data_IF_268388282838
#
_entry.id   IF_268388282838
#
_cell.length_a   1.000
_cell.length_b   1.000
_cell.length_c   1.000
_cell.angle_alpha   90.00
_cell.angle_beta   90.00
_cell.angle_gamma   90.00
#
_symmetry.space_group_name_H-M   'P 1'
#
loop_
_entity.id
_entity.type
_entity.pdbx_description
1 polymer ?
#
# COMPACT_ATOMS: atom_id res chain seq x y z
N UNK A 1 56.79 -5.30 -36.91
CA UNK A 1 57.03 -4.66 -36.31
C UNK A 1 56.35 -3.90 -35.41
N UNK A 2 55.18 -3.85 -35.43
CA UNK A 2 54.53 -2.43 -34.47
C UNK A 2 54.30 -2.43 -33.22
N UNK A 3 54.97 -1.38 -32.58
CA UNK A 3 55.03 -1.36 -30.96
C UNK A 3 53.58 -1.22 -30.35
N UNK A 4 53.04 -2.29 -29.31
CA UNK A 4 52.06 -1.80 -28.60
C UNK A 4 52.41 -1.97 -27.16
N UNK A 5 53.35 -0.66 -26.92
CA UNK A 5 53.83 -0.47 -25.53
C UNK A 5 52.81 0.79 -24.93
N UNK A 6 51.77 0.70 -24.91
CA UNK A 6 51.04 1.99 -24.53
C UNK A 6 49.37 2.05 -23.97
N UNK A 7 49.42 0.54 -23.71
CA UNK A 7 48.03 0.86 -23.02
C UNK A 7 48.04 0.97 -21.51
N UNK A 8 48.24 1.94 -20.87
CA UNK A 8 47.69 2.26 -19.54
C UNK A 8 46.46 1.71 -19.03
N UNK A 9 46.57 0.81 -18.03
CA UNK A 9 45.43 0.59 -17.31
C UNK A 9 44.62 1.28 -16.98
N UNK A 10 43.36 1.95 -17.85
CA UNK A 10 42.58 3.06 -17.03
C UNK A 10 42.29 2.47 -15.74
N UNK A 11 42.59 3.05 -14.53
CA UNK A 11 42.35 3.11 -13.43
C UNK A 11 40.55 2.98 -13.13
N UNK A 12 40.51 1.48 -12.55
CA UNK A 12 39.26 1.23 -11.43
C UNK A 12 38.67 2.14 -10.81
N UNK A 13 37.75 3.37 -11.25
CA UNK A 13 37.26 3.90 -10.80
C UNK A 13 36.31 3.58 -9.24
N UNK A 14 36.99 3.96 -8.33
CA UNK A 14 36.51 3.40 -7.03
C UNK A 14 34.88 4.33 -7.17
N UNK A 15 34.00 3.27 -7.17
CA UNK A 15 32.57 4.07 -7.27
C UNK A 15 32.18 4.66 -5.74
N UNK A 16 32.73 5.60 -5.29
CA UNK A 16 32.45 6.69 -4.47
C UNK A 16 31.18 6.84 -4.65
N UNK A 17 30.48 6.37 -2.92
CA UNK A 17 28.93 6.23 -2.79
C UNK A 17 28.77 7.98 -2.86
N UNK A 18 28.03 8.31 -4.07
CA UNK A 18 28.05 9.84 -3.97
C UNK A 18 27.22 10.25 -3.23
N UNK A 19 26.96 11.18 -2.28
CA UNK A 19 26.53 12.19 -1.25
C UNK A 19 24.52 11.83 -1.40
N UNK A 20 24.25 12.45 -3.09
CA UNK A 20 23.29 12.40 -3.13
C UNK A 20 22.67 11.02 -3.75
N UNK A 21 23.21 9.84 -3.52
CA UNK A 21 22.20 8.39 -3.39
C UNK A 21 21.63 8.60 -2.31
N UNK A 22 22.30 8.81 -1.13
CA UNK A 22 21.31 8.73 0.38
C UNK A 22 20.41 9.11 0.42
N UNK A 23 20.69 10.41 0.10
CA UNK A 23 19.75 11.79 0.12
C UNK A 23 18.28 11.46 -0.75
N UNK A 24 18.73 10.89 -2.02
CA UNK A 24 17.43 10.65 -2.72
C UNK A 24 16.46 9.82 -2.30
N UNK A 25 17.28 8.29 -1.82
CA UNK A 25 16.68 7.10 -1.27
C UNK A 25 15.90 7.71 -0.10
N UNK A 26 16.03 8.97 0.70
CA UNK A 26 15.46 9.44 1.65
C UNK A 26 13.96 10.17 1.69
N UNK A 27 14.08 10.75 0.23
CA UNK A 27 13.39 11.88 -0.59
C UNK A 27 12.29 10.46 -0.50
N UNK A 28 12.75 9.40 -1.56
CA UNK A 28 11.76 8.37 -1.78
C UNK A 28 11.40 7.75 -1.43
N UNK A 29 11.55 7.37 0.09
CA UNK A 29 10.98 6.74 1.18
C UNK A 29 10.07 8.02 1.53
N UNK A 30 10.42 8.70 2.00
CA UNK A 30 9.43 9.68 2.50
C UNK A 30 7.98 10.52 1.85
N UNK A 31 8.55 10.21 0.52
CA UNK A 31 7.37 10.77 -0.17
C UNK A 31 6.37 9.52 -0.34
N UNK A 32 7.09 8.61 -0.42
CA UNK A 32 6.62 6.94 -0.48
C UNK A 32 5.32 6.75 0.91
N UNK A 33 6.33 7.08 2.43
CA UNK A 33 5.20 7.40 3.37
C UNK A 33 4.55 8.07 3.49
N UNK A 34 4.51 9.73 2.96
CA UNK A 34 3.24 10.52 2.83
C UNK A 34 2.03 10.28 1.63
N UNK A 35 2.33 9.59 0.63
CA UNK A 35 1.25 9.06 -0.03
C UNK A 35 0.29 8.02 0.55
N UNK A 36 0.26 7.38 1.50
CA UNK A 36 -0.40 6.47 2.10
C UNK A 36 -0.79 6.72 3.86
N UNK A 37 0.40 7.03 4.06
CA UNK A 37 -0.08 7.90 5.80
C UNK A 37 -1.36 7.70 6.63
N UNK A 38 -2.35 8.41 5.50
CA UNK A 38 -3.63 8.89 5.56
C UNK A 38 -4.69 7.64 6.13
N UNK A 39 -4.05 6.56 5.75
CA UNK A 39 -4.89 5.45 5.04
C UNK A 39 -4.69 5.00 6.27
N UNK A 40 -3.48 4.64 7.11
CA UNK A 40 -3.12 3.81 7.36
C UNK A 40 -3.26 4.43 9.57
N UNK A 41 -3.23 6.08 9.39
CA UNK A 41 -4.08 6.75 10.51
C UNK A 41 -4.92 6.62 11.42
N UNK A 42 -6.24 6.74 9.76
CA UNK A 42 -7.63 6.57 10.08
C UNK A 42 -7.63 5.43 10.84
N UNK A 43 -7.37 4.44 10.23
CA UNK A 43 -7.68 3.17 10.61
C UNK A 43 -7.43 3.19 12.27
N UNK A 44 -6.23 3.53 13.33
CA UNK A 44 -6.27 3.43 14.16
C UNK A 44 -7.04 3.91 15.10
N UNK A 45 -7.70 4.94 14.51
CA UNK A 45 -8.85 5.55 15.08
C UNK A 45 -9.94 5.41 15.21
N UNK A 46 -10.42 4.49 15.09
CA UNK A 46 -11.47 3.61 14.21
C UNK A 46 -12.54 3.57 15.44
N UNK A 47 -12.14 2.81 16.61
CA UNK A 47 -12.91 2.40 17.53
C UNK A 47 -13.17 3.65 18.14
N UNK A 48 -12.88 5.10 17.77
CA UNK A 48 -13.10 6.64 18.84
C UNK A 48 -14.29 6.67 17.79
N UNK A 49 -13.86 6.99 16.40
CA UNK A 49 -14.58 7.24 14.92
C UNK A 49 -16.34 6.38 15.08
N UNK A 50 -16.28 5.31 15.81
CA UNK A 50 -17.21 4.75 15.95
C UNK A 50 -18.19 5.27 17.00
N UNK A 51 -17.77 5.69 18.48
CA UNK A 51 -17.97 6.12 19.46
C UNK A 51 -18.50 7.45 18.98
N UNK A 52 -17.81 8.28 18.48
CA UNK A 52 -17.94 9.63 17.74
C UNK A 52 -19.30 10.03 17.10
N UNK A 53 -19.10 8.82 16.06
CA UNK A 53 -20.21 9.21 15.04
C UNK A 53 -21.84 8.15 15.31
N UNK A 54 -21.28 7.47 16.45
CA UNK A 54 -22.93 6.60 17.30
C UNK A 54 -23.26 5.54 16.11
N UNK A 55 -22.52 5.21 15.33
CA UNK A 55 -22.23 3.68 13.94
C UNK A 55 -21.54 1.91 14.65
N UNK A 56 -22.43 1.24 13.53
CA UNK A 56 -21.74 0.43 13.99
C UNK A 56 -19.96 0.01 13.62
N UNK A 57 -19.34 -1.16 14.07
CA UNK A 57 -17.88 -1.26 13.64
C UNK A 57 -18.01 -1.44 12.00
N UNK A 58 -19.45 -2.20 11.23
CA UNK A 58 -18.88 -2.60 9.85
C UNK A 58 -19.22 -1.49 9.10
N UNK A 59 -20.55 0.30 9.75
CA UNK A 59 -20.87 1.24 8.82
C UNK A 59 -19.17 2.18 9.08
N UNK A 60 -18.35 2.05 10.17
CA UNK A 60 -17.18 2.86 10.08
C UNK A 60 -16.18 2.33 9.53
N UNK A 61 -16.14 1.28 9.85
CA UNK A 61 -14.97 0.63 8.74
C UNK A 61 -15.40 0.58 7.42
N UNK A 62 -16.50 0.74 6.79
CA UNK A 62 -16.30 1.00 5.49
C UNK A 62 -16.20 2.44 5.26
N UNK A 63 -16.76 3.71 6.02
CA UNK A 63 -16.72 4.87 5.86
C UNK A 63 -15.17 4.83 5.82
N UNK A 64 -14.06 4.67 6.82
CA UNK A 64 -13.13 5.03 7.01
C UNK A 64 -12.05 4.30 5.78
N UNK A 65 -12.23 3.01 5.41
CA UNK A 65 -11.82 2.29 3.72
C UNK A 65 -12.23 2.77 2.76
N UNK A 66 -13.49 3.50 2.64
CA UNK A 66 -13.72 4.27 1.00
C UNK A 66 -12.69 5.14 0.55
N UNK A 67 -11.59 5.09 1.40
CA UNK A 67 -10.51 5.91 0.50
C UNK A 67 -9.94 5.00 -0.45
N UNK A 68 -9.96 3.50 -0.39
CA UNK A 68 -9.45 2.14 -1.29
C UNK A 68 -10.31 2.30 -2.62
N UNK A 69 -11.87 2.83 -3.08
CA UNK A 69 -12.20 3.13 -3.79
C UNK A 69 -12.14 4.53 -4.71
N UNK A 70 -11.58 5.32 -4.38
CA UNK A 70 -10.95 6.36 -4.68
C UNK A 70 -9.47 6.20 -5.29
N UNK A 71 -8.75 5.28 -4.36
CA UNK A 71 -7.29 4.86 -4.74
C UNK A 71 -7.48 4.09 -5.67
N UNK A 72 -8.63 2.77 -6.19
CA UNK A 72 -8.80 2.12 -7.05
C UNK A 72 -9.03 2.97 -8.81
N UNK A 73 -10.03 4.28 -8.33
CA UNK A 73 -10.51 5.23 -9.26
C UNK A 73 -8.99 5.72 -9.87
N UNK A 74 -8.08 5.84 -9.17
CA UNK A 74 -7.30 6.79 -9.39
C UNK A 74 -5.89 6.02 -9.82
N UNK A 75 -5.81 4.89 -9.58
CA UNK A 75 -5.33 4.15 -9.89
C UNK A 75 -5.12 3.87 -12.15
N UNK A 76 -6.16 3.36 -12.13
CA UNK A 76 -6.66 3.40 -13.62
C UNK A 76 -6.59 4.60 -14.29
N UNK A 77 -7.13 5.73 -13.73
CA UNK A 77 -6.89 7.16 -14.48
C UNK A 77 -5.60 7.54 -14.75
N UNK A 78 -4.37 7.47 -13.81
CA UNK A 78 -2.95 7.35 -13.47
C UNK A 78 -2.65 6.64 -14.49
N UNK A 79 -2.71 5.53 -14.71
CA UNK A 79 -2.34 4.31 -15.45
C UNK A 79 -2.33 4.52 -16.86
N UNK A 80 -3.90 5.12 -17.12
CA UNK A 80 -3.80 5.56 -18.86
C UNK A 80 -2.96 6.84 -18.85
N UNK A 81 -3.23 7.54 -18.39
CA UNK A 81 -3.00 9.18 -18.32
C UNK A 81 -1.50 9.63 -17.79
N UNK A 82 -0.70 8.46 -17.53
CA UNK A 82 0.76 8.82 -16.68
C UNK A 82 1.47 9.47 -17.61
N UNK A 83 1.94 8.81 -18.93
CA UNK A 83 2.79 9.52 -19.96
C UNK A 83 2.59 10.92 -20.61
N UNK A 84 1.12 11.42 -20.30
CA UNK A 84 0.85 12.89 -20.50
C UNK A 84 1.05 13.50 -19.04
N UNK A 85 1.39 13.13 -17.29
CA UNK A 85 1.33 13.70 -16.71
C UNK A 85 2.71 14.17 -16.49
N UNK A 86 3.47 15.51 -15.72
CA UNK A 86 4.37 15.47 -15.57
C UNK A 86 4.70 15.12 -14.15
N UNK A 87 5.55 14.32 -13.75
CA UNK A 87 5.87 13.55 -12.71
C UNK A 87 5.48 14.37 -10.97
N UNK A 88 6.57 15.54 -11.46
CA UNK A 88 6.87 16.64 -10.28
C UNK A 88 5.22 17.47 -9.71
N UNK A 89 4.66 17.77 -10.78
CA UNK A 89 3.65 18.88 -10.68
C UNK A 89 2.39 17.75 -10.47
N UNK A 90 2.64 16.35 -10.58
CA UNK A 90 1.00 15.53 -10.41
C UNK A 90 1.32 15.19 -8.89
N UNK A 91 2.71 14.51 -8.56
CA UNK A 91 3.03 14.45 -7.20
C UNK A 91 2.52 15.77 -6.33
N UNK A 92 3.08 16.80 -6.30
CA UNK A 92 2.98 18.04 -5.68
C UNK A 92 1.21 18.13 -5.62
N UNK A 93 0.55 18.13 -6.46
CA UNK A 93 -0.51 18.77 -6.94
C UNK A 93 -1.17 18.12 -5.76
N UNK A 94 -1.24 15.96 -6.27
CA UNK A 94 -1.62 15.14 -5.54
C UNK A 94 -1.94 15.49 -3.83
N UNK A 95 -0.56 15.72 -3.27
CA UNK A 95 0.02 15.81 -2.25
C UNK A 95 -0.74 17.29 -1.38
N UNK A 96 -0.79 18.01 -1.88
CA UNK A 96 -1.68 19.70 -1.64
C UNK A 96 -3.16 19.07 -2.13
N UNK A 97 -3.63 18.82 -2.64
CA UNK A 97 -5.34 18.44 -2.58
C UNK A 97 -5.42 17.45 -1.48
N UNK A 98 -4.34 17.09 -1.20
CA UNK A 98 -4.82 15.96 -0.23
C UNK A 98 -5.19 16.53 1.07
N UNK A 99 -4.26 17.82 1.50
CA UNK A 99 -4.91 18.47 3.04
C UNK A 99 -6.13 18.65 2.80
N UNK A 100 -6.47 19.02 1.56
CA UNK A 100 -7.80 19.78 1.56
C UNK A 100 -8.85 18.47 2.57
N UNK A 101 -9.39 17.87 1.68
CA UNK A 101 -10.01 16.86 2.45
C UNK A 101 -9.82 16.06 3.73
N UNK A 102 -9.00 15.90 4.26
CA UNK A 102 -7.61 15.60 5.48
C UNK A 102 -7.93 16.67 6.36
N UNK A 103 -8.00 17.57 6.31
CA UNK A 103 -8.24 18.77 6.98
C UNK A 103 -10.27 18.63 7.38
N UNK A 104 -10.99 18.68 6.27
CA UNK A 104 -12.56 18.36 5.90
C UNK A 104 -12.89 17.60 7.14
N UNK A 105 -12.01 16.38 6.83
CA UNK A 105 -12.46 14.90 8.03
C UNK A 105 -12.55 15.56 9.40
N UNK A 106 -11.53 17.05 9.84
CA UNK A 106 -11.90 17.18 10.81
C UNK A 106 -13.04 17.22 11.62
N UNK A 107 -13.88 18.29 10.67
CA UNK A 107 -15.11 18.93 11.15
C UNK A 107 -16.94 18.28 10.04
N UNK A 108 -16.55 16.79 9.90
CA UNK A 108 -17.62 16.10 8.55
C UNK A 108 -18.81 15.97 9.58
N UNK A 109 -19.68 16.60 9.71
CA UNK A 109 -20.72 16.89 10.29
C UNK A 109 -21.46 15.24 10.58
N UNK A 110 -21.49 14.12 9.42
CA UNK A 110 -22.05 13.08 9.17
C UNK A 110 -21.03 11.94 8.44
N UNK A 111 -21.21 10.45 9.01
CA UNK A 111 -20.44 9.54 8.46
C UNK A 111 -20.64 9.98 6.37
N UNK A 112 -21.64 10.04 5.59
CA UNK A 112 -21.70 10.38 4.61
C UNK A 112 -21.04 10.90 3.91
N UNK A 113 -20.88 12.38 4.62
CA UNK A 113 -19.72 13.46 3.96
C UNK A 113 -18.24 12.78 4.54
N UNK A 114 -18.25 12.18 5.73
CA UNK A 114 -16.94 11.58 6.32
C UNK A 114 -16.43 10.53 5.07
N UNK A 115 -17.58 9.57 4.53
CA UNK A 115 -16.93 8.83 3.57
C UNK A 115 -16.69 9.07 1.92
N UNK A 116 -17.40 10.38 1.72
CA UNK A 116 -17.20 10.83 0.51
C UNK A 116 -15.63 11.62 0.72
N UNK A 117 -15.23 12.03 1.95
CA UNK A 117 -14.02 13.13 2.12
C UNK A 117 -12.72 11.69 1.98
N UNK A 118 -13.44 10.71 2.68
CA UNK A 118 -12.22 10.04 2.26
C UNK A 118 -11.99 8.99 0.74
N UNK A 119 -13.22 9.19 -0.12
CA UNK A 119 -13.25 8.79 -1.14
C UNK A 119 -12.12 9.70 -1.96
N UNK A 120 -12.22 11.31 -1.54
CA UNK A 120 -11.73 12.26 -2.24
C UNK A 120 -10.01 12.01 -1.78
N UNK A 121 -9.70 11.71 -0.56
CA UNK A 121 -8.42 11.33 0.17
C UNK A 121 -7.54 10.47 -0.53
N UNK A 122 -8.56 8.97 -1.05
CA UNK A 122 -8.36 7.89 -1.54
C UNK A 122 -7.55 8.32 -3.68
N UNK A 123 -8.10 9.24 -4.02
CA UNK A 123 -8.19 9.94 -5.72
C UNK A 123 -6.42 10.57 -5.46
N UNK A 124 -6.50 11.33 -4.08
CA UNK A 124 -5.55 11.85 -4.63
C UNK A 124 -3.89 11.46 -3.59
N UNK A 125 -4.25 10.49 -2.80
CA UNK A 125 -3.28 9.15 -2.42
C UNK A 125 -2.84 8.32 -3.39
N UNK A 126 -3.36 7.75 -4.40
CA UNK A 126 -2.97 6.66 -5.50
C UNK A 126 -2.33 7.26 -6.34
N UNK A 127 -3.12 8.60 -6.67
CA UNK A 127 -2.36 9.40 -7.81
C UNK A 127 -0.80 10.00 -8.00
N UNK A 128 -0.72 10.40 -6.13
CA UNK A 128 0.48 10.24 -5.96
C UNK A 128 1.67 9.09 -5.81
N UNK A 129 0.73 8.06 -4.96
CA UNK A 129 1.73 6.71 -5.23
C UNK A 129 2.16 6.27 -6.87
N UNK A 130 0.99 6.33 -7.34
CA UNK A 130 1.46 5.95 -8.44
C UNK A 130 2.39 6.66 -9.29
N UNK A 131 2.31 8.00 -9.66
CA UNK A 131 3.11 8.91 -10.02
C UNK A 131 4.71 8.84 -9.73
N UNK A 132 5.05 8.51 -8.26
CA UNK A 132 6.18 8.32 -7.03
C UNK A 132 6.28 7.37 -7.96
N UNK A 133 5.41 6.10 -7.89
CA UNK A 133 6.63 4.91 -8.52
C UNK A 133 6.53 5.22 -10.18
N UNK A 134 5.86 5.80 -10.88
CA UNK A 134 6.30 5.82 -11.79
C UNK A 134 7.91 6.53 -12.42
N UNK A 135 7.69 7.85 -11.20
CA UNK A 135 9.32 8.80 -11.70
C UNK A 135 10.43 8.15 -11.13
N UNK A 136 9.98 7.31 -10.15
CA UNK A 136 11.34 6.10 -9.91
C UNK A 136 11.54 5.32 -10.58
N UNK A 137 10.98 4.75 -11.40
CA UNK A 137 10.81 3.89 -12.80
C UNK A 137 11.81 5.11 -13.94
N UNK A 138 11.44 5.43 -14.31
CA UNK A 138 11.94 6.57 -15.43
C UNK A 138 13.34 7.35 -15.14
N UNK A 139 13.44 7.53 -13.49
CA UNK A 139 14.72 8.39 -13.10
C UNK A 139 15.96 7.20 -12.06
N UNK A 140 15.58 6.37 -12.35
CA UNK A 140 16.60 5.07 -11.38
C UNK A 140 17.04 4.50 -12.92
N UNK A 141 18.96 3.90 -12.85
CA UNK A 141 19.28 3.23 -13.39
C UNK A 141 19.38 1.97 -12.95
N UNK A 142 19.28 0.94 -14.23
CA UNK A 142 18.96 -0.35 -13.68
C UNK A 142 19.89 -0.66 -12.39
N UNK A 143 20.64 -0.13 -11.88
CA UNK A 143 21.42 -0.81 -10.89
C UNK A 143 21.36 0.03 -9.56
N UNK A 144 20.52 1.36 -9.91
CA UNK A 144 20.32 2.18 -8.56
C UNK A 144 18.56 1.72 -8.67
N UNK A 145 18.08 1.29 -9.29
CA UNK A 145 16.90 0.86 -9.35
C UNK A 145 16.72 -0.19 -8.17
N UNK A 146 17.12 -1.31 -7.87
CA UNK A 146 16.81 -1.83 -6.40
C UNK A 146 16.82 -1.18 -4.75
N UNK A 147 17.96 -0.22 -4.80
CA UNK A 147 17.75 0.42 -3.64
C UNK A 147 16.56 1.70 -3.85
N UNK A 148 16.38 2.48 -4.85
CA UNK A 148 15.38 3.54 -4.89
C UNK A 148 13.86 2.66 -4.43
N UNK A 149 13.61 1.34 -5.07
CA UNK A 149 12.07 0.39 -4.63
C UNK A 149 12.64 0.07 -3.23
N UNK A 150 13.24 -0.06 -2.70
CA UNK A 150 13.85 -0.62 -1.60
C UNK A 150 13.40 0.29 -0.53
N UNK A 151 14.05 1.32 -0.98
CA UNK A 151 13.55 2.85 -0.11
C UNK A 151 11.63 3.27 0.24
N UNK A 152 11.61 3.06 -1.17
CA UNK A 152 9.95 3.34 -1.44
C UNK A 152 9.17 2.44 -0.93
N UNK A 153 9.40 0.70 -0.83
CA UNK A 153 8.59 -0.15 -0.06
C UNK A 153 8.88 0.04 1.52
N UNK A 154 10.13 0.51 2.02
CA UNK A 154 10.32 0.88 3.35
C UNK A 154 9.43 1.96 3.86
N UNK A 155 9.02 3.29 2.81
CA UNK A 155 8.15 4.14 3.19
C UNK A 155 7.05 3.97 3.27
N UNK A 156 6.54 2.88 2.22
CA UNK A 156 5.16 2.26 2.42
C UNK A 156 5.11 1.95 3.71
N UNK A 157 5.83 0.62 3.87
CA UNK A 157 5.66 -0.01 5.12
C UNK A 157 6.07 0.90 6.60
N UNK A 158 6.55 1.62 6.49
CA UNK A 158 6.64 2.33 7.76
C UNK A 158 5.61 3.53 7.65
N UNK A 159 4.39 3.81 6.69
CA UNK A 159 3.52 4.40 7.21
C UNK A 159 2.58 4.10 7.75
N UNK A 160 2.71 2.73 7.39
CA UNK A 160 1.44 1.57 8.25
C UNK A 160 2.18 1.89 9.50
N UNK A 161 3.43 1.45 9.98
CA UNK A 161 3.64 1.83 11.83
C UNK A 161 3.42 3.46 12.16
N UNK A 162 3.87 4.01 11.48
CA UNK A 162 4.60 5.39 12.62
C UNK A 162 3.40 6.04 12.45
N UNK A 163 2.21 5.85 10.79
CA UNK A 163 1.57 6.37 10.71
C UNK A 163 0.00 6.44 11.57
N UNK A 164 -0.16 4.88 12.19
CA UNK A 164 -0.80 4.65 13.55
C UNK A 164 -0.39 4.84 14.97
N UNK A 165 0.95 4.81 14.90
CA UNK A 165 1.15 5.79 16.61
C UNK A 165 1.14 6.52 16.66
N UNK A 166 1.11 8.01 15.47
CA UNK A 166 1.31 9.29 15.60
C UNK A 166 -0.38 9.62 15.72
N UNK A 167 -1.31 9.05 15.25
CA UNK A 167 -2.30 8.97 14.78
C UNK A 167 -3.06 8.69 16.16
N UNK A 168 -2.43 7.23 16.63
CA UNK A 168 -3.30 7.31 17.60
C UNK A 168 -2.94 7.95 19.38
N UNK A 169 -1.52 8.55 18.84
CA UNK A 169 -1.14 9.29 20.17
C UNK A 169 -1.86 10.62 20.12
N UNK A 170 -2.25 11.34 19.02
CA UNK A 170 -2.96 12.49 18.81
C UNK A 170 -4.43 12.16 19.21
N UNK A 171 -4.40 11.14 18.93
CA UNK A 171 -6.22 11.40 19.36
C UNK A 171 -6.08 10.81 20.21
N UNK A 172 -5.58 10.62 21.25
CA UNK A 172 -5.67 10.25 22.33
C UNK A 172 -5.77 11.39 23.34
N UNK A 173 -4.33 12.37 23.01
CA UNK A 173 -3.59 13.42 23.87
C UNK A 173 -4.64 14.78 23.47
N UNK A 174 -4.90 14.86 22.27
CA UNK A 174 -5.34 16.18 21.34
C UNK A 174 -6.91 15.92 20.99
N UNK A 175 -7.32 14.83 20.63
CA UNK A 175 -8.62 14.63 19.94
C UNK A 175 -7.98 14.36 18.24
N UNK A 176 -9.79 13.95 17.97
CA UNK A 176 -9.98 13.80 16.40
C UNK A 176 -9.90 14.73 15.92
N UNK A 177 -10.26 16.00 15.90
CA UNK A 177 -9.84 17.08 14.98
C UNK A 177 -8.30 17.49 14.70
N UNK A 178 -7.68 17.39 15.62
CA UNK A 178 -6.29 17.62 15.64
C UNK A 178 -5.38 16.39 15.03
N UNK A 179 -5.51 15.10 15.00
CA UNK A 179 -5.35 14.48 14.39
C UNK A 179 -5.37 14.64 12.92
N UNK A 180 -6.80 14.75 12.35
CA UNK A 180 -6.95 15.15 11.44
C UNK A 180 -6.19 16.68 10.55
N UNK A 181 -6.30 17.41 11.43
CA UNK A 181 -5.01 18.91 11.14
C UNK A 181 -3.89 18.96 11.14
N UNK A 182 -3.09 17.19 12.03
CA UNK A 182 -1.65 17.49 12.00
C UNK A 182 -1.42 16.57 10.34
N UNK A 183 -2.75 15.35 10.26
CA UNK A 183 -1.79 14.65 9.16
C UNK A 183 -2.26 15.88 7.41
N UNK A 184 -3.00 17.02 7.70
CA UNK A 184 -3.23 17.51 6.77
C UNK A 184 -2.18 18.51 6.56
N UNK A 185 -1.52 19.24 7.84
CA UNK A 185 -0.02 19.82 7.89
C UNK A 185 1.19 19.00 7.39
N UNK A 186 0.95 17.32 7.86
CA UNK A 186 2.45 16.75 6.88
C UNK A 186 1.97 16.31 5.33
N UNK A 187 0.61 16.63 4.90
CA UNK A 187 1.04 16.50 3.65
C UNK A 187 0.89 17.58 2.64
N UNK A 188 1.20 19.13 3.28
CA UNK A 188 1.62 20.17 3.05
C UNK A 188 2.95 20.01 3.30
N UNK A 189 3.03 19.87 4.26
CA UNK A 189 5.19 19.66 4.13
C UNK A 189 5.38 18.36 3.29
N UNK A 190 5.05 17.58 2.79
CA UNK A 190 5.03 16.48 1.95
C UNK A 190 4.81 17.49 0.25
N UNK A 191 4.16 18.07 0.10
CA UNK A 191 4.37 18.62 -1.06
C UNK A 191 4.92 20.05 -0.94
N UNK A 192 5.40 20.25 0.13
CA UNK A 192 6.92 21.55 -0.27
C UNK A 192 7.98 20.45 -0.26
N UNK A 193 8.10 19.23 0.18
CA UNK A 193 8.93 18.44 0.15
C UNK A 193 9.29 17.89 -1.99
N UNK A 194 8.43 17.65 -1.80
CA UNK A 194 8.33 17.52 -3.41
C UNK A 194 8.87 18.63 -4.24
N UNK A 195 8.55 19.56 -3.87
CA UNK A 195 8.49 21.03 -4.86
C UNK A 195 9.92 21.10 -4.81
N UNK A 196 10.98 20.88 -3.65
CA UNK A 196 12.56 21.65 -3.35
C UNK A 196 13.12 20.58 -4.06
N UNK A 197 12.67 18.86 -3.65
CA UNK A 197 13.51 17.94 -3.95
C UNK A 197 13.27 16.85 -5.50
N UNK A 198 12.10 17.21 -5.45
CA UNK A 198 11.93 16.25 -7.09
C UNK A 198 12.37 17.22 -8.20
N UNK A 199 12.93 17.15 -9.12
CA UNK A 199 13.57 17.69 -10.41
C UNK A 199 12.11 17.52 -11.43
N UNK A 200 12.28 18.55 -11.98
CA UNK A 200 11.19 18.43 -13.51
C UNK A 200 11.91 17.61 -14.94
N UNK A 201 11.25 16.47 -14.51
CA UNK A 201 11.56 15.76 -15.94
C UNK A 201 10.62 15.85 -16.80
N UNK A 202 11.34 15.62 -18.23
CA UNK A 202 10.10 15.99 -19.01
C UNK A 202 10.00 14.45 -19.15
N UNK A 203 8.44 14.26 -19.68
CA UNK A 203 8.10 12.78 -19.72
C UNK A 203 9.02 12.43 -20.92
N UNK A 204 9.47 10.79 -20.89
CA UNK A 204 10.24 10.51 -21.91
C UNK A 204 8.85 10.25 -22.97
N UNK A 205 8.86 10.89 -24.17
CA UNK A 205 8.10 10.83 -25.32
C UNK A 205 8.32 9.34 -25.72
N UNK A 206 7.13 8.32 -24.53
CA UNK A 206 6.95 7.33 -25.02
C UNK A 206 6.41 7.01 -25.79
N UNK A 207 7.48 6.87 -26.99
CA UNK A 207 7.06 6.25 -28.75
C UNK A 207 5.36 5.68 -28.41
N UNK A 208 4.54 6.69 -28.99
CA UNK A 208 2.54 6.67 -29.11
C UNK A 208 2.37 4.88 -28.75
N UNK A 209 2.15 4.71 -27.97
CA UNK A 209 1.56 3.04 -27.62
C UNK A 209 0.87 2.59 -28.90
N UNK A 210 1.16 1.99 -29.63
CA UNK A 210 0.43 1.49 -31.00
C UNK A 210 -1.24 0.65 -31.09
N UNK A 211 -1.07 0.62 -29.32
CA UNK A 211 -2.57 0.83 -29.53
C UNK A 211 -3.48 1.28 -28.42
N UNK A 212 -4.76 1.21 -28.29
CA UNK A 212 -5.54 2.43 -27.32
C UNK A 212 -5.14 1.65 -26.48
N UNK A 213 -5.49 2.43 -25.30
CA UNK A 213 -5.54 2.49 -23.64
C UNK A 213 -6.72 1.26 -23.49
N UNK A 214 -8.06 1.26 -24.21
CA UNK A 214 -9.13 0.57 -23.79
C UNK A 214 -8.63 -0.85 -24.53
N UNK A 215 -7.95 -0.95 -25.45
CA UNK A 215 -7.33 -2.14 -26.17
C UNK A 215 -6.21 -3.09 -25.89
N UNK A 216 -5.35 -2.10 -25.23
CA UNK A 216 -4.28 -2.15 -24.14
C UNK A 216 -4.92 -3.35 -22.65
N UNK A 217 -5.99 -2.11 -22.63
CA UNK A 217 -6.68 -2.84 -21.04
C UNK A 217 -7.32 -4.49 -21.37
N UNK A 218 -7.94 -4.61 -22.22
CA UNK A 218 -8.79 -5.75 -22.96
C UNK A 218 -7.85 -6.74 -23.36
N UNK A 219 -6.37 -6.38 -23.51
CA UNK A 219 -5.62 -7.46 -24.28
C UNK A 219 -4.85 -8.32 -22.98
N UNK A 220 -4.63 -7.26 -21.18
CA UNK A 220 -4.13 -7.83 -20.13
C UNK A 220 -5.02 -8.22 -19.74
N UNK A 221 -6.32 -8.32 -19.76
CA UNK A 221 -7.56 -8.91 -18.64
C UNK A 221 -8.10 -10.29 -20.09
N UNK A 222 -7.64 -10.32 -21.04
CA UNK A 222 -7.72 -11.78 -22.30
C UNK A 222 -5.97 -12.49 -21.13
N UNK A 223 -5.35 -12.19 -21.27
CA UNK A 223 -3.68 -13.03 -20.60
C UNK A 223 -4.28 -13.71 -18.92
N UNK A 224 -4.65 -15.02 -18.93
CA UNK A 224 -4.89 -15.95 -17.93
C UNK A 224 -3.80 -15.11 -16.42
N UNK A 225 -2.85 -15.51 -16.87
CA UNK A 225 -1.91 -15.18 -16.21
C UNK A 225 -2.31 -13.68 -14.95
N UNK A 226 -2.38 -12.40 -15.84
CA UNK A 226 -2.65 -11.15 -15.50
C UNK A 226 -3.80 -10.85 -14.74
N UNK A 227 -4.77 -11.68 -15.03
CA UNK A 227 -6.09 -12.16 -14.26
C UNK A 227 -6.26 -12.73 -13.16
N UNK A 228 -5.55 -14.23 -13.27
CA UNK A 228 -5.21 -14.66 -12.30
C UNK A 228 -4.31 -13.73 -10.87
N UNK A 229 -3.22 -12.86 -11.20
CA UNK A 229 -2.17 -11.88 -10.31
C UNK A 229 -3.84 -10.86 -10.09
N UNK A 230 -4.12 -10.27 -10.84
CA UNK A 230 -5.24 -9.26 -10.37
C UNK A 230 -6.30 -9.80 -9.05
N UNK A 231 -6.72 -11.07 -9.50
CA UNK A 231 -7.54 -11.79 -8.63
C UNK A 231 -6.76 -12.06 -6.76
N UNK A 232 -5.55 -12.53 -7.14
CA UNK A 232 -4.74 -12.29 -6.23
C UNK A 232 -4.63 -11.30 -5.39
N UNK A 233 -4.19 -10.16 -6.04
CA UNK A 233 -4.04 -8.94 -5.32
C UNK A 233 -5.69 -8.18 -4.89
N UNK A 234 -6.82 -8.82 -5.50
CA UNK A 234 -8.00 -8.10 -4.50
C UNK A 234 -7.79 -9.09 -3.38
N UNK A 235 -7.63 -10.46 -3.42
CA UNK A 235 -8.05 -11.17 -2.47
C UNK A 235 -6.65 -11.20 -1.19
N UNK A 236 -5.71 -10.62 -1.12
CA UNK A 236 -4.51 -10.01 -0.49
C UNK A 236 -5.21 -8.62 0.34
N UNK A 237 -5.42 -7.64 -0.66
CA UNK A 237 -6.23 -6.25 0.31
C UNK A 237 -7.08 -6.83 1.03
N UNK A 238 -8.30 -7.32 0.31
CA UNK A 238 -9.54 -7.89 1.19
C UNK A 238 -9.13 -8.42 2.61
N UNK A 239 -8.57 -9.45 2.93
CA UNK A 239 -7.79 -10.52 3.84
C UNK A 239 -7.42 -9.11 4.44
N UNK A 240 -6.05 -8.30 4.33
CA UNK A 240 -5.47 -7.64 5.18
C UNK A 240 -6.20 -6.23 5.52
N UNK A 241 -6.76 -5.77 4.95
CA UNK A 241 -7.72 -4.41 5.25
C UNK A 241 -8.75 -5.07 5.98
N UNK A 242 -9.90 -6.26 5.71
CA UNK A 242 -10.85 -6.63 6.82
C UNK A 242 -10.04 -7.06 8.17
N UNK A 243 -8.50 -7.43 8.39
CA UNK A 243 -8.13 -8.40 9.50
C UNK A 243 -7.91 -6.89 10.59
N UNK A 244 -7.23 -5.83 10.09
CA UNK A 244 -6.91 -5.05 10.28
C UNK A 244 -7.68 -4.19 10.56
N UNK A 245 -8.66 -3.54 9.74
CA UNK A 245 -9.51 -3.20 10.46
C UNK A 245 -10.60 -3.32 11.34
N UNK A 246 -11.21 -4.99 11.85
CA UNK A 246 -11.70 -5.00 12.38
C UNK A 246 -11.53 -5.65 14.13
N UNK A 247 -10.00 -5.96 13.90
CA UNK A 247 -9.21 -6.41 14.89
C UNK A 247 -8.96 -5.37 16.38
N UNK A 248 -9.11 -3.89 15.53
CA UNK A 248 -9.10 -3.00 16.51
C UNK A 248 -10.48 -3.01 17.22
N UNK A 249 -11.28 -3.52 17.00
CA UNK A 249 -12.53 -3.70 17.83
C UNK A 249 -12.62 -4.84 18.80
N UNK A 250 -11.71 -5.65 18.38
CA UNK A 250 -11.37 -6.89 19.79
C UNK A 250 -10.41 -6.53 20.73
N UNK A 251 -9.03 -5.77 20.08
CA UNK A 251 -8.48 -5.40 20.48
C UNK A 251 -8.94 -4.07 22.24
N UNK A 252 -9.96 -3.52 22.06
CA UNK A 252 -10.23 -2.73 22.99
C UNK A 252 -11.73 -3.16 23.82
N UNK A 253 -11.99 -4.04 23.32
CA UNK A 253 -13.27 -4.89 24.09
C UNK A 253 -12.90 -6.16 25.25
N UNK A 254 -13.27 -6.80 25.65
CA UNK A 254 -12.87 -7.73 27.10
C UNK A 254 -12.74 -8.65 26.56
N UNK A 255 -11.71 -9.40 26.31
CA UNK A 255 -11.00 -10.01 28.01
C UNK A 255 -9.39 -8.96 27.29
N UNK A 256 -9.32 -8.18 26.67
CA UNK A 256 -7.92 -7.49 25.90
C UNK A 256 -7.77 -6.23 26.22
N UNK A 257 -9.14 -5.40 25.87
CA UNK A 257 -9.97 -4.15 26.75
C UNK A 257 -8.06 -3.17 26.39
N UNK A 258 -7.13 -3.17 25.53
CA UNK A 258 -6.80 -1.87 25.17
C UNK A 258 -6.90 -0.39 25.07
N UNK A 259 -6.22 0.13 25.77
CA UNK A 259 -6.01 1.63 25.70
C UNK A 259 -5.73 2.11 24.42
N UNK A 260 -6.52 3.60 23.92
CA UNK A 260 -5.70 4.00 22.31
C UNK A 260 -4.19 4.03 22.33
N UNK A 261 -2.99 4.27 23.20
CA UNK A 261 -1.99 4.26 23.35
C UNK A 261 -1.83 3.45 22.87
N UNK A 262 -1.99 2.03 23.86
CA UNK A 262 -1.53 0.27 22.91
C UNK A 262 -2.15 -0.08 22.00
N UNK A 263 -3.23 0.42 21.44
CA UNK A 263 -3.73 0.22 20.64
C UNK A 263 -2.33 0.27 19.18
N UNK A 264 -1.98 1.80 19.46
CA UNK A 264 -1.43 2.22 18.84
C UNK A 264 0.03 1.78 18.55
N UNK A 265 0.98 1.19 19.55
CA UNK A 265 1.76 -0.04 19.91
C UNK A 265 1.59 -1.04 19.50
N UNK A 266 0.39 -2.00 19.40
CA UNK A 266 0.26 -3.32 18.89
C UNK A 266 0.98 -3.54 17.17
N UNK A 267 0.88 -1.94 16.80
CA UNK A 267 1.32 -1.92 15.26
C UNK A 267 2.34 -2.41 15.14
N UNK A 268 3.43 -2.27 15.89
CA UNK A 268 4.77 -2.61 16.09
C UNK A 268 4.79 -4.80 15.34
N UNK A 269 3.84 -5.17 15.16
CA UNK A 269 3.84 -6.31 14.41
C UNK A 269 4.09 -5.86 13.16
N UNK A 270 4.13 -4.88 12.59
CA UNK A 270 4.50 -4.78 11.61
C UNK A 270 6.05 -4.58 10.81
N UNK A 271 6.91 -4.22 11.63
CA UNK A 271 8.36 -4.36 12.05
C UNK A 271 8.90 -5.30 11.13
N UNK A 272 8.63 -6.85 11.16
CA UNK A 272 8.96 -8.49 10.47
C UNK A 272 8.74 -7.87 9.41
N UNK A 273 7.30 -7.20 8.64
CA UNK A 273 7.11 -6.99 7.44
C UNK A 273 7.94 -6.10 6.78
N UNK A 274 8.68 -5.15 7.07
CA UNK A 274 9.39 -4.00 6.64
C UNK A 274 10.65 -4.77 6.44
N UNK A 275 11.48 -5.79 6.82
CA UNK A 275 12.31 -6.58 6.95
C UNK A 275 12.11 -8.11 5.53
N UNK A 276 11.34 -8.75 5.71
CA UNK A 276 10.72 -9.84 5.07
C UNK A 276 10.44 -9.20 3.42
N UNK A 277 9.72 -8.12 3.55
CA UNK A 277 8.88 -7.91 2.06
C UNK A 277 9.76 -6.99 1.07
N UNK A 278 11.03 -6.64 1.68
CA UNK A 278 12.47 -6.75 0.47
C UNK A 278 12.69 -7.42 0.34
N UNK A 279 12.87 -8.95 0.77
CA UNK A 279 13.29 -10.09 0.20
C UNK A 279 12.54 -10.81 -0.80
N UNK A 280 11.13 -10.32 -0.61
CA UNK A 280 10.11 -11.24 -1.61
C UNK A 280 10.47 -10.94 -2.90
N UNK A 281 11.09 -10.81 -3.56
CA UNK A 281 11.58 -10.11 -5.10
C UNK A 281 12.70 -11.20 -5.27
N UNK A 282 13.92 -11.29 -3.92
CA UNK A 282 14.92 -12.35 -4.08
C UNK A 282 14.35 -13.82 -4.00
N UNK A 283 13.41 -13.98 -3.16
CA UNK A 283 12.60 -15.07 -3.12
C UNK A 283 12.06 -15.23 -4.34
N UNK A 284 11.51 -14.92 -5.02
CA UNK A 284 10.46 -14.63 -6.44
C UNK A 284 11.33 -15.26 -7.76
N UNK A 285 12.58 -14.50 -7.35
CA UNK A 285 13.45 -15.09 -8.89
C UNK A 285 14.29 -16.27 -8.84
N UNK A 286 14.75 -16.93 -7.22
CA UNK A 286 15.51 -18.15 -7.06
C UNK A 286 13.63 -19.18 -6.93
N UNK A 287 12.98 -19.14 -6.05
CA UNK A 287 12.32 -20.10 -5.92
C UNK A 287 10.88 -19.92 -7.56
N UNK A 288 10.95 -19.18 -7.52
CA UNK A 288 9.63 -18.65 -8.75
C UNK A 288 8.47 -17.93 -7.85
N UNK A 289 7.88 -17.28 -8.81
CA UNK A 289 6.48 -16.54 -8.47
C UNK A 289 5.37 -17.43 -7.52
N UNK A 290 5.21 -18.71 -8.01
CA UNK A 290 3.91 -19.40 -7.37
C UNK A 290 3.84 -19.85 -5.96
N UNK A 291 5.32 -20.81 -6.12
CA UNK A 291 5.67 -21.50 -4.31
C UNK A 291 6.23 -19.75 -3.67
N UNK A 292 6.73 -19.20 -4.01
CA UNK A 292 6.60 -18.22 -3.28
C UNK A 292 5.33 -17.11 -2.44
N UNK A 293 4.44 -16.71 -3.47
CA UNK A 293 2.75 -16.74 -3.23
C UNK A 293 2.35 -17.69 -1.96
N UNK A 294 2.42 -18.89 -2.58
CA UNK A 294 1.73 -20.24 -1.90
C UNK A 294 2.49 -20.04 -0.54
N UNK A 295 3.66 -19.62 -0.13
CA UNK A 295 4.21 -19.94 1.23
C UNK A 295 4.03 -18.89 2.08
N UNK A 296 3.87 -17.61 1.43
CA UNK A 296 3.37 -15.93 2.02
C UNK A 296 1.98 -16.54 2.33
N UNK A 297 0.75 -16.85 1.74
CA UNK A 297 -0.39 -17.19 2.32
C UNK A 297 -0.62 -18.16 3.15
N UNK A 298 0.28 -19.37 3.00
CA UNK A 298 0.12 -20.33 4.30
C UNK A 298 0.97 -19.68 5.64
N UNK A 299 1.69 -18.90 5.82
CA UNK A 299 2.62 -17.90 6.91
C UNK A 299 0.82 -17.18 7.73
N UNK A 300 0.72 -16.58 6.31
CA UNK A 300 -0.83 -15.64 7.11
C UNK A 300 -2.15 -16.77 7.27
N UNK A 301 -2.08 -17.71 6.36
CA UNK A 301 -3.30 -18.75 7.11
C UNK A 301 -2.88 -19.51 8.66
N UNK A 302 -1.39 -19.53 8.85
CA UNK A 302 -1.49 -20.27 10.40
C UNK A 302 -1.27 -18.97 10.92
N UNK A 303 -1.24 -17.18 10.98
CA UNK A 303 -1.53 -16.53 11.98
C UNK A 303 -3.27 -16.74 12.59
N UNK A 304 -4.22 -16.66 11.08
CA UNK A 304 -5.76 -16.83 11.58
C UNK A 304 -6.13 -17.43 12.86
N UNK A 305 -5.65 -18.98 13.37
CA UNK A 305 -6.00 -19.70 14.38
C UNK A 305 -5.33 -18.74 15.78
N UNK A 306 -4.42 -18.01 15.74
CA UNK A 306 -3.38 -17.38 16.76
C UNK A 306 -4.81 -16.11 17.09
N UNK A 307 -5.32 -15.27 16.06
CA UNK A 307 -6.33 -14.39 16.20
C UNK A 307 -7.41 -14.26 16.90
N UNK A 308 -7.72 -15.67 16.96
CA UNK A 308 -9.06 -16.15 17.66
C UNK A 308 -8.74 -16.68 19.28
N UNK A 309 -7.37 -16.67 19.91
CA UNK A 309 -7.42 -16.61 21.05
C UNK A 309 -7.56 -15.32 22.03
N UNK A 310 -7.60 -15.95 23.58
CA UNK A 310 -8.10 -14.95 24.16
C UNK A 310 -7.09 -14.13 25.00
N UNK A 311 -5.75 -14.29 24.54
CA UNK A 311 -4.41 -13.89 24.98
C UNK A 311 -4.19 -13.14 24.16
N UNK A 312 -3.40 -11.54 24.56
CA UNK A 312 -2.94 -10.76 24.07
C UNK A 312 -1.48 -11.24 23.25
N UNK A 313 -0.80 -11.69 23.48
CA UNK A 313 0.61 -12.34 22.99
C UNK A 313 0.25 -13.30 21.61
N UNK A 314 -0.47 -14.16 21.84
CA UNK A 314 -1.28 -15.03 20.48
C UNK A 314 -1.44 -14.40 19.06
N UNK A 315 -2.79 -13.58 19.52
CA UNK A 315 -3.24 -12.43 18.65
C UNK A 315 -2.58 -11.47 17.78
N UNK A 316 -1.25 -10.82 18.79
CA UNK A 316 -0.14 -9.98 18.19
C UNK A 316 0.90 -11.06 17.28
N UNK A 317 1.39 -12.70 17.66
CA UNK A 317 1.74 -13.76 16.90
C UNK A 317 0.83 -13.87 15.12
N UNK A 318 -0.31 -13.76 15.67
CA UNK A 318 -1.40 -14.10 14.70
C UNK A 318 -1.32 -13.05 13.93
N UNK A 319 -1.07 -11.48 14.46
CA UNK A 319 -1.24 -10.26 13.28
C UNK A 319 0.17 -10.06 12.63
N UNK A 320 1.35 -10.34 13.37
CA UNK A 320 2.69 -10.58 12.37
C UNK A 320 2.45 -11.38 11.36
N UNK A 321 2.12 -12.90 11.66
CA UNK A 321 2.34 -14.12 10.57
C UNK A 321 0.98 -13.58 9.48
N UNK A 322 0.25 -12.87 9.53
CA UNK A 322 -0.90 -12.11 8.28
C UNK A 322 -0.35 -10.93 7.92
N UNK A 323 0.23 -10.16 8.62
CA UNK A 323 1.13 -8.90 8.12
C UNK A 323 2.31 -9.27 7.24
N UNK A 324 2.93 -10.24 7.55
CA UNK A 324 4.01 -11.23 6.70
C UNK A 324 3.75 -11.69 5.61
N UNK A 325 2.83 -12.06 5.75
CA UNK A 325 2.22 -12.79 4.60
C UNK A 325 1.86 -12.64 3.50
N UNK A 326 1.04 -11.42 4.20
CA UNK A 326 0.32 -11.01 3.14
C UNK A 326 1.24 -9.14 2.64
N UNK A 327 1.94 -8.99 3.01
CA UNK A 327 2.69 -7.92 2.22
C UNK A 327 3.98 -8.51 1.86
N UNK A 328 4.29 -9.87 1.60
CA UNK A 328 5.21 -10.67 1.56
C UNK A 328 4.78 -11.29 -0.53
N UNK A 329 3.30 -11.82 -0.20
CA UNK A 329 2.48 -12.12 -1.37
C UNK A 329 2.33 -10.87 -2.23
N UNK A 330 2.14 -9.84 -1.98
CA UNK A 330 1.45 -8.52 -2.40
C UNK A 330 2.97 -7.77 -2.76
N UNK A 331 3.74 -8.01 -2.38
CA UNK A 331 5.24 -7.20 -3.27
C UNK A 331 5.72 -8.94 -4.60
N UNK A 332 5.51 -9.73 -4.30
CA UNK A 332 5.53 -11.49 -5.41
C UNK A 332 4.76 -10.88 -6.12
N UNK A 333 3.30 -10.40 -6.35
CA UNK A 333 2.34 -10.68 -6.74
C UNK A 333 2.59 -9.01 -8.03
N UNK A 334 2.79 -7.99 -7.40
CA UNK A 334 3.03 -6.81 -7.98
C UNK A 334 4.63 -7.14 -8.76
N UNK A 335 5.42 -7.53 -8.13
CA UNK A 335 6.72 -8.00 -9.03
C UNK A 335 6.51 -8.86 -10.45
N UNK A 336 5.52 -10.17 -9.93
CA UNK A 336 4.76 -10.68 -11.30
C UNK A 336 4.45 -9.79 -12.56
N UNK A 337 2.94 -8.85 -12.01
CA UNK A 337 2.53 -8.08 -13.21
C UNK A 337 3.51 -7.55 -13.47
N UNK A 338 4.44 -6.94 -13.35
CA UNK A 338 5.79 -6.11 -13.96
C UNK A 338 6.08 -6.94 -15.17
N UNK A 339 6.71 -7.81 -14.63
CA UNK A 339 7.45 -8.88 -15.17
C UNK A 339 6.35 -9.78 -16.67
N UNK A 340 5.14 -10.21 -16.10
CA UNK A 340 4.27 -10.25 -17.43
C UNK A 340 3.41 -9.89 -18.11
N UNK A 341 3.41 -8.16 -17.98
CA UNK A 341 2.93 -7.54 -18.72
C UNK A 341 4.18 -7.28 -20.13
N UNK A 342 4.24 -7.80 -21.23
CA UNK A 342 5.17 -7.22 -22.14
C UNK A 342 5.29 -6.08 -22.48
N UNK A 343 4.20 -5.30 -22.91
CA UNK A 343 3.69 -4.12 -23.01
C UNK A 343 2.41 -3.26 -22.15
N UNK A 344 2.76 -2.18 -22.40
CA UNK A 344 1.98 -1.09 -21.23
C UNK A 344 1.83 -1.75 -19.78
N UNK A 345 3.35 -1.48 -19.72
CA UNK A 345 3.20 -1.86 -18.24
C UNK A 345 2.53 -1.02 -17.38
N UNK A 346 2.33 -0.07 -17.45
CA UNK A 346 1.73 0.82 -16.64
C UNK A 346 0.52 0.37 -16.51
N UNK A 347 -0.29 0.13 -17.52
CA UNK A 347 -1.84 0.41 -17.51
C UNK A 347 -2.14 -1.25 -16.87
N UNK A 348 -1.10 -2.04 -17.36
CA UNK A 348 -1.18 -3.40 -16.34
C UNK A 348 -1.31 -3.08 -14.79
N UNK A 349 -0.43 -2.33 -14.15
CA UNK A 349 0.47 -2.28 -12.92
C UNK A 349 -0.90 -1.07 -12.37
N UNK A 350 -1.51 -0.40 -13.06
CA UNK A 350 -2.96 0.42 -13.01
C UNK A 350 -4.35 -0.77 -12.64
N UNK A 351 -4.37 -1.46 -13.16
CA UNK A 351 -5.28 -2.40 -13.50
C UNK A 351 -4.93 -2.92 -12.26
N UNK A 352 -4.21 -3.61 -11.63
CA UNK A 352 -3.64 -4.26 -10.49
C UNK A 352 -3.91 -3.78 -9.45
N UNK A 353 -3.95 -2.64 -9.19
CA UNK A 353 -3.97 -1.61 -8.22
C UNK A 353 -5.27 -1.52 -8.25
N UNK A 354 -6.02 -0.91 -9.13
CA UNK A 354 -7.48 -0.95 -9.28
C UNK A 354 -8.48 -2.03 -8.53
N UNK A 355 -7.69 -3.17 -9.37
CA UNK A 355 -8.24 -4.52 -8.29
C UNK A 355 -7.78 -4.85 -7.29
N UNK A 356 -6.86 -4.51 -6.69
CA UNK A 356 -6.02 -4.33 -5.14
C UNK A 356 -6.39 -3.81 -4.41
N UNK A 357 -7.23 -2.04 -4.62
CA UNK A 357 -7.63 -1.31 -3.97
C UNK A 357 -9.52 -1.71 -3.51
N UNK A 358 -10.01 -2.25 -4.71
CA UNK A 358 -11.44 -2.80 -4.85
C UNK A 358 -11.49 -4.37 -4.22
N UNK A 359 -10.29 -4.72 -3.74
CA UNK A 359 -10.26 -5.95 -2.81
C UNK A 359 -10.24 -5.14 -1.28
N UNK A 360 -9.64 -4.26 -0.86
CA UNK A 360 -9.85 -3.51 0.67
C UNK A 360 -11.14 -2.98 0.91
N UNK A 361 -11.95 -2.51 -0.01
CA UNK A 361 -13.37 -2.05 -0.11
C UNK A 361 -13.96 -3.25 -0.30
N UNK A 362 -14.21 -3.86 -0.55
CA UNK A 362 -15.15 -5.09 -0.86
C UNK A 362 -14.90 -5.83 0.59
N UNK A 363 -13.36 -6.27 0.63
CA UNK A 363 -13.22 -6.74 2.30
C UNK A 363 -13.95 -6.24 3.05
N UNK A 364 -13.53 -4.99 3.65
CA UNK A 364 -14.32 -4.46 4.69
C UNK A 364 -15.78 -4.31 4.80
N UNK A 365 -16.47 -3.86 3.51
CA UNK A 365 -17.82 -4.31 3.19
C UNK A 365 -18.45 -5.68 3.87
N UNK A 366 -17.58 -6.26 3.31
CA UNK A 366 -17.96 -7.91 3.42
C UNK A 366 -17.88 -8.46 4.74
N UNK A 367 -16.45 -8.19 4.93
CA UNK A 367 -15.98 -8.78 6.63
C UNK A 367 -16.72 -8.34 8.13
N UNK A 368 -17.40 -6.41 7.41
CA UNK A 368 -17.83 -5.61 8.78
C UNK A 368 -19.26 -6.35 8.63
N UNK A 369 -20.20 -6.73 7.67
CA UNK A 369 -21.42 -7.80 8.16
C UNK A 369 -21.09 -8.42 8.90
N UNK A 370 -20.39 -9.37 8.20
CA UNK A 370 -19.90 -10.85 9.07
C UNK A 370 -19.37 -10.37 10.92
N UNK A 371 -18.46 -9.18 10.65
CA UNK A 371 -18.50 -8.88 12.24
C UNK A 371 -19.65 -8.33 13.06
N UNK A 372 -20.37 -7.64 12.43
CA UNK A 372 -21.57 -7.61 13.43
C UNK A 372 -22.70 -7.81 13.28
N UNK A 373 -22.96 -9.36 12.38
CA UNK A 373 -23.85 -10.26 12.28
C UNK A 373 -23.31 -11.14 13.36
N UNK A 374 -22.39 -11.85 13.06
CA UNK A 374 -21.86 -13.47 13.94
C UNK A 374 -20.27 -12.96 14.89
N UNK A 375 -19.75 -12.08 14.64
CA UNK A 375 -18.38 -11.87 15.54
C UNK A 375 -17.05 -11.95 14.44
N UNK A 376 -16.55 -11.83 15.50
CA UNK A 376 -15.00 -11.87 14.95
C UNK A 376 -14.47 -13.45 14.35
N UNK A 377 -15.25 -14.58 14.90
CA UNK A 377 -14.81 -15.77 14.53
C UNK A 377 -15.30 -15.77 12.83
N UNK A 378 -16.47 -15.17 12.25
CA UNK A 378 -16.86 -15.12 11.13
C UNK A 378 -16.29 -14.64 10.20
N UNK A 379 -15.74 -13.40 11.18
CA UNK A 379 -14.74 -12.64 10.10
C UNK A 379 -13.24 -13.04 9.83
N UNK A 380 -12.59 -13.76 10.81
CA UNK A 380 -11.62 -14.82 10.44
C UNK A 380 -11.98 -15.70 9.52
N UNK A 381 -12.84 -17.04 9.03
CA UNK A 381 -13.35 -17.28 8.33
C UNK A 381 -13.64 -16.81 6.88
N UNK A 382 -14.25 -15.80 6.79
CA UNK A 382 -13.79 -15.21 5.93
C UNK A 382 -12.65 -14.15 4.77
N UNK A 383 -11.77 -13.89 5.87
CA UNK A 383 -10.31 -13.83 5.57
C UNK A 383 -9.74 -15.32 5.55
N UNK A 384 -9.99 -16.17 5.86
CA UNK A 384 -9.49 -17.77 5.48
C UNK A 384 -9.75 -18.25 3.68
N UNK A 385 -11.68 -17.70 3.69
CA UNK A 385 -11.84 -18.14 2.31
C UNK A 385 -10.99 -17.05 1.34
N UNK A 386 -10.50 -15.96 1.69
CA UNK A 386 -9.97 -15.03 0.56
C UNK A 386 -8.23 -15.14 0.45
N UNK A 387 -7.80 -15.65 1.45
CA UNK A 387 -6.58 -16.35 1.34
C UNK A 387 -6.56 -17.71 0.76
N UNK A 388 -7.35 -18.64 0.78
CA UNK A 388 -7.51 -19.75 0.26
C UNK A 388 -7.98 -19.55 -1.77
N UNK A 389 -8.83 -18.65 -1.62
CA UNK A 389 -9.03 -18.02 -3.25
C UNK A 389 -7.33 -17.57 -3.77
N UNK A 390 -7.34 -17.04 -3.05
CA UNK A 390 -5.64 -16.35 -3.73
C UNK A 390 -4.93 -17.28 -3.94
N UNK A 391 -4.88 -18.64 -3.17
CA UNK A 391 -4.08 -19.69 -2.87
C UNK A 391 -4.44 -20.80 -4.42
N UNK A 392 -6.04 -20.72 -5.19
CA UNK A 392 -5.93 -21.30 -6.07
C UNK A 392 -5.93 -20.25 -7.13
N UNK A 393 -6.43 -18.81 -6.90
CA UNK A 393 -5.55 -18.28 -8.08
C UNK A 393 -4.54 -18.29 -8.73
N UNK A 394 -3.57 -18.85 -7.73
CA UNK A 394 -1.56 -19.38 -8.08
C UNK A 394 -1.85 -20.00 -9.27
N UNK A 395 -2.66 -20.92 -9.40
CA UNK A 395 -2.35 -22.07 -9.76
C UNK A 395 -2.37 -21.83 -11.47
N UNK A 396 -3.17 -20.71 -11.98
CA UNK A 396 -3.13 -20.28 -13.15
C UNK A 396 -1.60 -19.43 -13.77
N UNK A 397 -0.80 -18.96 -12.86
CA UNK A 397 0.54 -18.34 -12.68
C UNK A 397 1.32 -19.30 -13.16
N UNK A 398 2.10 -19.26 -14.08
CA UNK A 398 3.44 -19.79 -14.66
C UNK A 398 4.38 -20.06 -13.93
N UNK A 399 5.23 -20.77 -13.72
CA UNK A 399 6.35 -21.10 -12.99
C UNK A 399 7.29 -19.91 -13.69
#
# INVERSE_FOLDING_TARGET
MADLSGIKPTAMTEYAHSPGLAFRSLVIGLTAFLTVVDLFATQAILPSLTRHYGVTPAAMGFAVNASTFGMAAASLVVGFFSPRIDRRTGILLSLALLAVPTSLLAVAPNLAVFTALRVAQGLCMASAFALTLAYLGEQCSAMDAGGAFAAYITGNVASNLVGRLISAALADGLGLAWNFYFFAALNLAGAALVYFTVDRVRPMHAMMPAASPLAATLAHWRNPQLRAAFGIGFCILFAFIGTFTYVNFVLVRPPLSLGMMDLGLVYFVFLPSVVTTLLAGKVAARLGTRPTIWGALTVAGLGLPLMLAPRLREVLAGMVLVGVGTFFAQAAATGFVGQAAADNRGIASGIYLACYFCGGLVGTAVLGRLFDAFGWQACIFGVGAALAAAALLTFALKR
#
